data_IF_659050467121
#
_entry.id   IF_659050467121
#
_cell.length_a   1.000
_cell.length_b   1.000
_cell.length_c   1.000
_cell.angle_alpha   90.00
_cell.angle_beta   90.00
_cell.angle_gamma   90.00
#
_symmetry.space_group_name_H-M   'P 1'
#
loop_
_entity.id
_entity.type
_entity.pdbx_description
1 polymer ?
#
# COMPACT_ATOMS: atom_id res chain seq x y z
N UNK A 1 -7.15 20.00 -8.87
CA UNK A 1 -6.10 19.25 -8.22
C UNK A 1 -5.87 18.67 -9.87
N UNK A 2 -6.21 18.11 -10.52
CA UNK A 2 -5.81 17.49 -11.90
C UNK A 2 -5.54 18.85 -12.62
N UNK A 3 -6.71 19.43 -13.23
CA UNK A 3 -6.40 20.76 -13.88
C UNK A 3 -5.05 21.53 -13.14
N UNK A 4 -4.94 21.66 -11.56
CA UNK A 4 -3.84 22.47 -11.07
C UNK A 4 -2.63 21.95 -11.40
N UNK A 5 -2.20 20.72 -11.36
CA UNK A 5 -1.43 19.51 -11.85
C UNK A 5 -0.88 19.84 -13.04
N UNK A 6 -1.86 19.93 -14.30
CA UNK A 6 -0.97 19.47 -15.21
C UNK A 6 -1.31 21.34 -15.43
N UNK A 7 -2.00 22.66 -15.26
CA UNK A 7 -1.15 23.77 -15.47
C UNK A 7 0.53 23.66 -14.66
N UNK A 8 0.31 23.41 -13.88
CA UNK A 8 1.25 23.77 -13.10
C UNK A 8 2.23 23.07 -13.99
N UNK A 9 2.16 21.70 -14.30
CA UNK A 9 3.45 20.84 -15.18
C UNK A 9 3.63 21.45 -16.52
N UNK A 10 2.72 22.17 -17.50
CA UNK A 10 3.13 22.29 -18.85
C UNK A 10 3.53 23.80 -18.23
N UNK A 11 4.01 24.76 -17.51
CA UNK A 11 3.96 26.09 -17.25
C UNK A 11 5.56 25.44 -16.31
N UNK A 12 5.98 24.26 -15.78
CA UNK A 12 7.17 24.06 -15.44
C UNK A 12 8.10 23.37 -16.88
N UNK A 13 7.64 22.98 -18.22
CA UNK A 13 8.58 22.60 -18.97
C UNK A 13 9.28 23.48 -19.68
N UNK A 14 10.15 23.47 -19.62
CA UNK A 14 11.47 24.17 -20.50
C UNK A 14 11.16 24.04 -21.88
N UNK A 15 11.79 24.98 -22.65
CA UNK A 15 11.34 25.05 -24.34
C UNK A 15 11.67 23.62 -24.57
N UNK A 16 11.52 23.14 -25.76
CA UNK A 16 11.11 22.22 -26.79
C UNK A 16 12.25 21.63 -26.90
N UNK A 17 13.64 22.83 -27.33
CA UNK A 17 15.22 22.33 -27.57
C UNK A 17 15.89 21.98 -26.25
N UNK A 18 15.40 22.07 -25.43
CA UNK A 18 16.27 21.88 -24.11
C UNK A 18 15.98 20.50 -23.88
N UNK A 19 13.95 20.35 -23.58
CA UNK A 19 13.86 18.80 -24.12
C UNK A 19 14.62 18.09 -24.66
N UNK A 20 14.98 18.21 -25.55
CA UNK A 20 15.60 17.36 -26.65
C UNK A 20 17.21 17.07 -26.20
N UNK A 21 17.77 18.37 -26.04
CA UNK A 21 18.73 17.58 -25.04
C UNK A 21 19.08 16.78 -23.97
N UNK A 22 18.24 16.84 -23.23
CA UNK A 22 18.05 16.53 -21.51
C UNK A 22 17.37 14.82 -21.99
N UNK A 23 16.65 14.89 -22.95
CA UNK A 23 16.88 13.38 -23.35
C UNK A 23 17.89 12.80 -24.19
N UNK A 24 18.75 13.44 -24.88
CA UNK A 24 19.87 13.26 -25.37
C UNK A 24 21.08 12.81 -24.12
N UNK A 25 21.13 13.75 -23.20
CA UNK A 25 22.08 13.88 -22.17
C UNK A 25 21.72 12.50 -21.17
N UNK A 26 20.85 11.49 -21.40
CA UNK A 26 20.31 10.52 -20.86
C UNK A 26 19.53 10.72 -19.44
N UNK A 27 19.19 11.42 -19.40
CA UNK A 27 18.65 11.55 -17.51
C UNK A 27 17.61 10.72 -17.45
N UNK A 28 17.11 10.36 -16.58
CA UNK A 28 16.43 9.06 -15.70
C UNK A 28 14.76 9.65 -16.49
N UNK A 29 14.73 8.42 -17.26
CA UNK A 29 12.91 8.36 -17.60
C UNK A 29 12.26 8.29 -16.82
N UNK A 30 11.27 8.46 -16.66
CA UNK A 30 9.29 7.80 -15.84
C UNK A 30 9.27 6.54 -16.53
N UNK A 31 10.09 5.66 -15.81
CA UNK A 31 9.28 4.18 -16.29
C UNK A 31 7.89 3.40 -15.39
N UNK A 32 7.34 2.80 -16.33
CA UNK A 32 6.33 1.95 -15.98
C UNK A 32 6.84 1.00 -16.19
N UNK A 33 6.33 -0.43 -15.17
CA UNK A 33 7.23 -1.37 -15.32
C UNK A 33 5.84 -2.74 -14.60
N UNK A 34 5.32 -3.20 -15.60
CA UNK A 34 4.82 -4.73 -15.49
C UNK A 34 5.22 -6.18 -14.77
N UNK A 35 4.99 -6.42 -13.67
CA UNK A 35 5.24 -7.41 -12.61
C UNK A 35 4.28 -8.30 -12.86
N UNK A 36 4.65 -9.16 -13.18
CA UNK A 36 3.79 -10.64 -12.87
C UNK A 36 4.91 -11.67 -12.32
N UNK A 37 3.94 -12.16 -11.20
CA UNK A 37 4.52 -13.25 -9.90
C UNK A 37 3.33 -13.93 -9.47
N UNK A 38 3.92 -15.58 -9.77
CA UNK A 38 2.78 -16.59 -9.21
C UNK A 38 3.06 -16.62 -7.83
N UNK A 39 2.52 -17.61 -7.10
CA UNK A 39 1.64 -17.36 -5.79
C UNK A 39 3.28 -17.93 -5.21
N UNK A 40 3.92 -17.33 -3.72
CA UNK A 40 4.77 -17.29 -3.36
C UNK A 40 4.43 -18.08 -2.04
N UNK A 41 5.46 -18.83 -1.54
CA UNK A 41 4.84 -19.85 -0.31
C UNK A 41 6.01 -18.99 0.58
N UNK A 42 5.01 -18.39 1.90
CA UNK A 42 5.59 -17.78 3.49
C UNK A 42 6.61 -18.72 3.55
N UNK A 43 8.02 -18.39 3.31
CA UNK A 43 9.39 -19.13 4.01
C UNK A 43 8.90 -19.08 5.52
N UNK A 44 9.61 -19.82 6.36
CA UNK A 44 9.85 -19.54 7.60
C UNK A 44 10.64 -18.88 8.13
N UNK A 45 10.21 -17.72 7.63
CA UNK A 45 11.14 -16.34 8.04
C UNK A 45 10.29 -15.24 8.96
N UNK A 46 11.42 -14.44 9.60
CA UNK A 46 10.72 -14.01 10.65
C UNK A 46 9.91 -12.61 10.41
N UNK A 47 9.13 -11.96 10.73
CA UNK A 47 8.48 -10.49 11.14
C UNK A 47 9.22 -9.87 11.22
N UNK A 48 9.81 -8.79 10.11
CA UNK A 48 10.50 -7.22 10.79
C UNK A 48 9.97 -6.55 11.41
N UNK A 49 10.34 -5.93 11.94
CA UNK A 49 9.58 -4.49 12.70
C UNK A 49 8.74 -3.66 11.47
N UNK A 50 7.52 -3.28 12.84
CA UNK A 50 6.32 -2.18 12.09
C UNK A 50 7.34 -0.96 12.26
N UNK A 51 6.70 0.29 11.37
CA UNK A 51 6.95 1.73 11.75
C UNK A 51 5.82 1.83 11.83
N UNK A 52 5.03 2.81 12.23
CA UNK A 52 3.71 3.17 12.49
C UNK A 52 3.85 5.11 12.56
N UNK A 53 3.78 5.70 11.52
CA UNK A 53 3.84 7.23 11.44
C UNK A 53 2.12 8.02 11.73
N UNK A 54 2.12 8.10 12.79
CA UNK A 54 0.77 8.90 13.13
C UNK A 54 0.48 10.05 12.67
N UNK A 55 0.11 10.54 11.90
CA UNK A 55 -0.37 11.67 11.07
C UNK A 55 -1.63 12.30 12.05
N UNK A 56 -1.58 13.88 12.24
CA UNK A 56 -2.34 14.42 12.53
C UNK A 56 -3.38 15.47 11.41
N UNK A 57 -3.29 14.88 10.32
CA UNK A 57 -4.01 15.14 8.69
C UNK A 57 -3.54 14.14 7.68
N UNK A 58 -4.22 13.56 6.88
CA UNK A 58 -4.21 12.41 5.60
C UNK A 58 -3.23 13.53 4.74
N UNK A 59 -2.55 13.17 4.23
CA UNK A 59 -2.03 14.44 3.30
C UNK A 59 -1.71 12.90 1.84
N UNK A 60 -0.87 13.62 0.74
CA UNK A 60 -0.03 13.37 -0.34
C UNK A 60 1.62 12.97 0.11
N UNK A 61 2.15 13.30 0.95
CA UNK A 61 3.82 13.44 1.00
C UNK A 61 4.10 12.40 0.77
N UNK A 62 3.76 11.43 0.95
CA UNK A 62 4.30 10.03 0.53
C UNK A 62 4.64 9.24 -0.70
N UNK A 63 3.89 10.75 -1.51
CA UNK A 63 4.13 10.63 -3.00
C UNK A 63 6.20 11.55 -3.16
N UNK A 64 6.36 11.88 -2.47
CA UNK A 64 7.47 12.63 -2.17
C UNK A 64 8.99 11.74 -1.57
N UNK A 65 10.05 11.53 -2.57
CA UNK A 65 11.12 10.64 -1.90
C UNK A 65 12.12 11.38 -0.88
N UNK A 66 11.37 12.57 -0.13
CA UNK A 66 11.60 13.23 1.40
C UNK A 66 11.14 12.16 2.46
N UNK A 67 10.00 11.97 1.93
CA UNK A 67 9.36 10.77 3.10
C UNK A 67 9.41 9.88 2.64
N UNK A 68 9.57 9.01 1.04
CA UNK A 68 10.23 7.97 0.97
C UNK A 68 11.78 7.47 1.33
N UNK A 69 12.38 8.38 1.21
CA UNK A 69 13.95 7.84 1.58
C UNK A 69 14.67 7.17 0.03
N UNK A 70 15.79 7.09 0.42
CA UNK A 70 16.72 6.20 -0.63
C UNK A 70 16.14 4.74 -0.81
N UNK A 71 15.19 4.18 -2.13
CA UNK A 71 15.61 2.98 -2.04
C UNK A 71 13.69 2.19 -1.30
N UNK A 72 12.84 3.72 -1.42
CA UNK A 72 11.84 3.90 -1.08
C UNK A 72 10.31 3.22 -2.03
N UNK A 73 9.15 3.11 -1.57
CA UNK A 73 8.27 3.10 -2.76
C UNK A 73 6.51 3.37 -1.88
N UNK A 74 5.83 3.91 -2.56
CA UNK A 74 4.74 4.25 -1.79
C UNK A 74 3.87 3.24 -2.94
N UNK A 75 2.74 3.09 -1.57
CA UNK A 75 1.60 2.10 -2.57
C UNK A 75 0.52 2.85 -2.60
N UNK A 76 -0.04 2.52 -3.92
CA UNK A 76 -1.38 2.76 -4.28
C UNK A 76 -2.53 2.05 -4.09
N UNK A 77 -3.47 2.36 -3.55
CA UNK A 77 -4.53 1.28 -3.42
C UNK A 77 -5.43 1.79 -4.99
N UNK A 78 -5.11 0.90 -5.59
CA UNK A 78 -5.74 1.09 -7.34
C UNK A 78 -6.71 -0.20 -7.18
N UNK A 79 -7.76 0.44 -8.43
CA UNK A 79 -9.00 -0.78 -9.12
C UNK A 79 -8.00 -1.55 -10.03
N UNK A 80 -8.46 -2.23 -10.18
CA UNK A 80 -7.68 -3.51 -11.27
C UNK A 80 -8.02 -2.54 -12.36
N UNK A 81 -8.59 -1.86 -12.95
CA UNK A 81 -8.61 -0.81 -13.66
C UNK A 81 -7.91 0.35 -13.46
N UNK A 82 -7.09 0.79 -13.86
CA UNK A 82 -6.11 1.80 -13.17
C UNK A 82 -6.95 3.11 -13.70
N UNK A 83 -7.03 4.36 -13.46
CA UNK A 83 -7.96 5.20 -14.20
C UNK A 83 -8.52 6.43 -13.24
N UNK A 84 -8.82 7.56 -13.69
CA UNK A 84 -9.27 8.54 -13.43
C UNK A 84 -10.44 8.44 -12.36
N UNK A 85 -10.64 9.08 -11.64
CA UNK A 85 -12.01 8.92 -10.51
C UNK A 85 -12.49 10.39 -10.23
N UNK A 86 -13.67 10.53 -9.67
CA UNK A 86 -14.15 12.08 -9.38
C UNK A 86 -13.98 11.75 -7.85
N UNK A 87 -13.83 10.80 -7.16
CA UNK A 87 -13.90 10.51 -5.73
C UNK A 87 -13.08 10.72 -4.42
N UNK A 88 -11.88 11.77 -5.56
CA UNK A 88 -10.84 11.85 -4.42
C UNK A 88 -10.38 10.65 -3.59
N UNK A 89 -10.35 9.70 -3.70
CA UNK A 89 -9.56 8.70 -3.41
C UNK A 89 -7.92 8.57 -2.80
N UNK A 90 -7.02 8.08 -2.23
CA UNK A 90 -5.17 7.94 -2.72
C UNK A 90 -5.46 7.77 -4.01
N UNK A 91 -5.89 6.78 -4.89
CA UNK A 91 -5.17 6.50 -6.26
C UNK A 91 -5.37 7.79 -7.35
N UNK A 92 -7.02 8.63 -6.80
CA UNK A 92 -7.02 9.54 -8.00
C UNK A 92 -6.15 11.04 -7.23
N UNK A 93 -5.88 10.79 -6.59
CA UNK A 93 -5.18 11.92 -5.42
C UNK A 93 -3.65 11.60 -5.91
N UNK A 94 -3.44 10.50 -5.91
CA UNK A 94 -1.50 10.01 -6.26
C UNK A 94 -1.22 10.12 -7.79
N UNK A 95 -2.26 9.99 -8.49
CA UNK A 95 -2.22 9.91 -10.20
C UNK A 95 -2.48 11.13 -10.51
N UNK A 96 -3.74 12.17 -9.64
CA UNK A 96 -3.85 13.68 -10.09
C UNK A 96 -2.76 14.36 -9.61
N UNK A 97 -1.90 14.29 -8.92
CA UNK A 97 -1.00 15.53 -7.99
C UNK A 97 0.21 15.40 -9.26
N UNK A 98 0.26 14.12 -10.55
CA UNK A 98 1.66 14.07 -10.62
C UNK A 98 1.31 13.38 -12.38
N UNK A 99 1.45 14.57 -12.97
CA UNK A 99 0.60 14.08 -14.40
C UNK A 99 1.68 13.99 -14.94
N UNK A 100 2.30 13.68 -14.89
CA UNK A 100 4.18 12.18 -15.60
C UNK A 100 3.47 10.52 -15.43
N UNK A 101 2.50 10.67 -13.97
CA UNK A 101 1.87 9.34 -13.50
C UNK A 101 0.81 8.68 -15.19
N UNK A 102 -0.09 10.03 -15.42
CA UNK A 102 -1.03 9.51 -16.20
C UNK A 102 -0.98 8.38 -17.30
N UNK A 103 0.15 8.58 -17.90
CA UNK A 103 0.53 7.49 -18.95
C UNK A 103 -0.23 6.08 -18.66
N UNK A 104 -0.05 5.80 -17.02
CA UNK A 104 -0.49 4.34 -16.77
C UNK A 104 -1.53 3.91 -16.94
N UNK A 105 -2.84 4.66 -17.20
CA UNK A 105 -4.08 4.71 -17.51
C UNK A 105 -3.99 4.18 -19.07
N UNK A 106 -2.73 4.37 -19.33
CA UNK A 106 -3.21 4.26 -20.83
C UNK A 106 -2.09 2.83 -21.34
N UNK A 107 -1.41 2.94 -20.07
CA UNK A 107 0.00 1.40 -21.07
C UNK A 107 -0.80 0.59 -19.79
N UNK A 108 -1.26 0.81 -18.77
CA UNK A 108 -1.44 -0.25 -17.91
C UNK A 108 -2.33 -1.27 -18.47
N UNK A 109 -2.76 -2.86 -18.31
CA UNK A 109 -3.63 -3.72 -18.64
C UNK A 109 -4.23 -3.37 -17.45
N UNK A 110 -5.68 -4.13 -17.36
CA UNK A 110 -6.55 -4.76 -16.28
C UNK A 110 -5.30 -5.45 -15.59
N UNK A 111 -4.99 -5.27 -14.21
CA UNK A 111 -4.66 -6.16 -13.46
C UNK A 111 -5.49 -7.05 -13.36
N UNK A 112 -4.74 -8.32 -12.91
CA UNK A 112 -4.70 -10.02 -12.57
C UNK A 112 -4.27 -10.19 -11.12
N UNK A 113 -4.68 -11.12 -10.80
CA UNK A 113 -4.10 -11.11 -9.08
C UNK A 113 -2.78 -11.12 -8.82
N UNK A 114 -2.11 -11.49 -9.75
CA UNK A 114 -0.89 -12.00 -9.96
C UNK A 114 -0.31 -10.60 -10.60
N UNK A 115 -0.51 -9.57 -11.06
CA UNK A 115 0.00 -8.18 -11.65
C UNK A 115 -0.15 -7.21 -10.90
N UNK A 116 1.02 -6.23 -10.57
CA UNK A 116 1.02 -4.80 -10.40
C UNK A 116 2.13 -4.62 -11.35
N UNK A 117 1.51 -3.17 -11.38
CA UNK A 117 2.58 -1.52 -12.00
C UNK A 117 3.25 -0.98 -10.68
N UNK A 118 4.48 -1.14 -11.39
CA UNK A 118 5.58 -0.03 -11.02
C UNK A 118 5.56 1.41 -11.90
N UNK A 119 5.29 2.35 -11.19
CA UNK A 119 5.75 3.48 -11.82
C UNK A 119 7.00 4.61 -10.67
N UNK A 120 8.15 4.53 -11.13
CA UNK A 120 9.38 5.15 -11.21
C UNK A 120 9.87 6.99 -11.64
N UNK A 121 10.26 7.62 -10.74
CA UNK A 121 10.58 8.82 -11.30
C UNK A 121 9.76 9.81 -11.40
N UNK A 122 8.19 9.71 -11.67
CA UNK A 122 7.19 10.63 -11.69
C UNK A 122 7.42 11.78 -10.45
N UNK A 123 7.08 12.76 -10.69
CA UNK A 123 7.06 14.27 -9.84
C UNK A 123 5.83 14.43 -9.40
N UNK A 124 5.47 14.50 -8.14
CA UNK A 124 4.29 15.45 -7.65
C UNK A 124 4.40 16.74 -8.11
N UNK A 125 3.20 17.61 -8.36
CA UNK A 125 3.21 19.11 -9.16
C UNK A 125 2.53 19.73 -7.80
N UNK A 126 1.73 19.08 -7.10
CA UNK A 126 0.89 19.86 -6.23
C UNK A 126 0.54 18.76 -4.78
N UNK A 127 0.56 19.40 -3.51
CA UNK A 127 0.05 18.20 -2.56
C UNK A 127 -0.86 18.96 -1.91
N UNK A 128 -1.57 17.63 -1.23
CA UNK A 128 -3.06 17.50 -0.72
C UNK A 128 -2.78 17.35 0.81
N UNK A 129 -3.26 17.62 1.77
CA UNK A 129 -3.24 18.18 2.97
C UNK A 129 -4.47 18.36 3.70
N UNK A 130 -4.89 17.32 4.42
CA UNK A 130 -6.35 17.87 4.70
C UNK A 130 -7.70 17.95 3.13
N UNK A 131 -8.46 18.88 3.49
CA UNK A 131 -8.92 19.56 2.62
C UNK A 131 -8.27 20.91 2.14
N UNK A 132 -7.04 20.92 2.46
CA UNK A 132 -6.39 21.90 1.82
C UNK A 132 -5.42 21.59 0.56
N UNK A 133 -4.66 22.21 0.15
CA UNK A 133 -3.76 22.12 -1.48
C UNK A 133 -2.66 23.10 -1.63
N UNK A 134 -1.72 22.63 -1.24
CA UNK A 134 -0.29 23.42 -1.18
C UNK A 134 0.15 23.16 -2.50
N UNK A 135 1.71 23.90 -3.26
CA UNK A 135 1.58 23.75 -4.18
C UNK A 135 3.62 23.51 -3.71
N UNK A 136 4.20 22.35 -3.48
CA UNK A 136 5.61 22.01 -3.59
C UNK A 136 6.45 20.96 -4.76
N UNK A 137 7.24 21.58 -5.11
CA UNK A 137 7.95 21.35 -6.21
C UNK A 137 9.14 20.54 -5.58
N UNK A 138 9.75 19.47 -5.79
CA UNK A 138 10.93 19.16 -6.22
C UNK A 138 11.17 17.45 -6.21
N UNK A 139 10.35 16.52 -6.09
CA UNK A 139 11.60 15.14 -6.19
C UNK A 139 10.14 14.00 -6.95
N UNK A 140 10.59 13.17 -7.36
CA UNK A 140 10.58 11.83 -8.10
C UNK A 140 10.13 10.87 -7.36
N UNK A 141 9.26 10.26 -6.99
CA UNK A 141 8.75 9.23 -6.02
C UNK A 141 9.06 7.97 -6.71
N UNK A 142 8.40 6.74 -6.32
CA UNK A 142 8.27 5.56 -6.68
C UNK A 142 7.02 5.06 -5.78
N UNK A 143 5.42 4.84 -6.92
CA UNK A 143 4.38 4.35 -6.96
C UNK A 143 4.77 2.99 -7.39
N UNK A 144 3.80 1.83 -6.28
CA UNK A 144 3.24 0.29 -6.91
C UNK A 144 1.78 0.71 -6.72
N UNK A 145 1.38 0.33 -7.81
CA UNK A 145 -0.34 0.34 -7.85
C UNK A 145 -0.10 -1.35 -7.65
N UNK A 146 -1.47 -1.62 -6.80
CA UNK A 146 -1.66 -2.76 -6.76
C UNK A 146 -2.45 -2.59 -6.21
N UNK A 147 -4.14 -3.34 -7.09
CA UNK A 147 -5.31 -3.24 -6.80
C UNK A 147 -5.71 -4.00 -5.34
N UNK A 148 -7.14 -3.66 -4.71
CA UNK A 148 -7.27 -4.45 -3.82
C UNK A 148 -8.81 -5.75 -4.24
N UNK A 149 -8.97 -6.22 -3.55
CA UNK A 149 -10.45 -6.42 -3.69
C UNK A 149 -11.63 -5.66 -3.13
N UNK A 150 -12.48 -5.83 -4.02
CA UNK A 150 -13.85 -4.72 -3.46
C UNK A 150 -14.73 -6.00 -2.63
N UNK A 151 -14.32 -5.63 -1.34
CA UNK A 151 -15.11 -6.65 0.30
C UNK A 151 -16.13 -6.12 0.18
N UNK A 152 -17.33 -5.19 -0.12
CA UNK A 152 -18.46 -5.04 -0.60
C UNK A 152 -18.94 -5.18 -1.35
N UNK A 153 -18.22 -5.68 -2.50
CA UNK A 153 -18.77 -6.47 -3.73
C UNK A 153 -19.03 -8.31 -3.62
N UNK A 154 -18.24 -8.55 -2.50
CA UNK A 154 -17.81 -10.58 -1.80
C UNK A 154 -19.29 -10.73 -1.46
N UNK A 155 -19.84 -12.20 -2.30
CA UNK A 155 -20.86 -12.55 -1.81
C UNK A 155 -20.46 -13.29 -0.69
N UNK A 156 -21.53 -13.23 0.91
CA UNK A 156 -20.92 -13.79 1.85
C UNK A 156 -21.58 -14.97 2.22
N UNK A 157 -20.95 -16.29 2.66
CA UNK A 157 -21.30 -17.25 3.18
C UNK A 157 -22.55 -17.34 3.86
N UNK A 158 -22.21 -15.97 5.30
CA UNK A 158 -23.41 -15.85 6.33
C UNK A 158 -23.72 -14.46 6.62
N UNK A 159 -24.14 -14.32 6.67
CA UNK A 159 -25.12 -12.38 6.97
C UNK A 159 -24.10 -11.84 7.60
N UNK A 160 -23.24 -12.36 8.51
CA UNK A 160 -22.27 -11.40 9.61
C UNK A 160 -20.55 -11.93 9.29
N UNK A 161 -20.69 -12.82 8.28
CA UNK A 161 -19.10 -13.03 7.45
C UNK A 161 -18.52 -11.94 7.11
N UNK A 162 -17.22 -11.75 7.59
CA UNK A 162 -15.97 -11.18 6.91
C UNK A 162 -15.89 -11.86 5.48
N UNK A 163 -15.99 -11.31 4.77
CA UNK A 163 -15.22 -11.89 3.12
C UNK A 163 -13.48 -11.56 3.38
N UNK A 164 -13.09 -10.68 4.08
CA UNK A 164 -11.61 -10.61 3.67
C UNK A 164 -11.12 -11.93 4.84
N UNK A 165 -12.09 -12.40 5.75
CA UNK A 165 -11.80 -13.56 6.48
C UNK A 165 -11.77 -15.16 5.61
N UNK A 166 -12.44 -15.12 4.48
CA UNK A 166 -11.98 -16.04 3.69
C UNK A 166 -10.90 -16.24 3.19
N UNK A 167 -10.44 -17.54 3.16
CA UNK A 167 -8.98 -18.13 2.93
C UNK A 167 -8.37 -17.35 1.53
N UNK A 168 -9.06 -17.88 0.46
CA UNK A 168 -9.13 -16.85 -0.83
C UNK A 168 -8.62 -15.73 -0.68
N UNK A 169 -9.47 -15.46 0.16
CA UNK A 169 -9.43 -13.92 -0.16
C UNK A 169 -8.29 -13.07 1.05
N UNK A 170 -7.67 -13.70 2.13
CA UNK A 170 -6.26 -13.60 2.17
C UNK A 170 -5.42 -14.10 1.66
N UNK A 171 -5.46 -15.18 1.14
CA UNK A 171 -4.43 -15.17 0.16
C UNK A 171 -4.12 -14.59 -1.09
N UNK A 172 -5.16 -14.53 -1.98
CA UNK A 172 -5.36 -13.83 -3.05
C UNK A 172 -4.53 -11.43 -2.70
N UNK A 173 -4.76 -11.47 -1.39
CA UNK A 173 -4.40 -10.37 -1.39
C UNK A 173 -2.93 -10.14 -0.45
N UNK A 174 -2.86 -11.42 -0.45
CA UNK A 174 -1.22 -11.37 0.45
C UNK A 174 -0.19 -11.75 -0.41
N UNK A 175 -0.44 -12.96 -1.56
CA UNK A 175 0.39 -12.71 -2.77
C UNK A 175 0.18 -11.22 -3.93
N UNK A 176 -0.85 -10.37 -3.74
CA UNK A 176 -0.73 -9.61 -4.42
C UNK A 176 0.21 -8.36 -3.66
N UNK A 177 0.38 -8.15 -2.24
CA UNK A 177 0.98 -7.14 -1.19
C UNK A 177 2.54 -7.93 -1.84
N UNK A 178 2.79 -8.67 -1.78
CA UNK A 178 3.95 -9.54 -1.45
C UNK A 178 4.64 -9.13 -3.07
N UNK A 179 4.08 -9.53 -4.36
CA UNK A 179 4.03 -9.08 -5.30
C UNK A 179 4.66 -7.93 -5.58
N UNK A 180 3.77 -6.67 -5.70
CA UNK A 180 3.88 -5.12 -5.04
C UNK A 180 5.52 -4.65 -4.51
N UNK A 181 5.58 -5.22 -3.16
CA UNK A 181 6.68 -5.10 -2.22
C UNK A 181 7.89 -6.03 -3.05
N UNK A 182 8.20 -6.79 -3.42
CA UNK A 182 8.78 -6.91 -4.55
C UNK A 182 9.38 -6.82 -5.59
N UNK A 183 8.37 -6.02 -6.77
CA UNK A 183 8.39 -5.32 -7.80
C UNK A 183 9.30 -4.22 -7.98
N UNK A 184 10.21 -3.77 -7.16
CA UNK A 184 11.37 -2.65 -6.93
C UNK A 184 12.39 -3.15 -6.35
N UNK A 185 13.60 -2.50 -6.50
CA UNK A 185 14.76 -2.57 -5.78
C UNK A 185 15.14 -1.86 -4.78
N UNK A 186 14.35 -2.39 -3.78
CA UNK A 186 14.51 -1.47 -3.14
C UNK A 186 14.55 -2.20 -1.47
N UNK A 187 14.06 -1.50 -0.33
CA UNK A 187 13.67 -1.85 0.92
C UNK A 187 12.88 -1.38 1.89
N UNK A 188 12.33 -0.18 1.56
CA UNK A 188 10.81 0.72 2.58
C UNK A 188 9.96 0.42 1.44
N UNK A 189 8.60 0.07 2.17
CA UNK A 189 7.43 0.78 1.40
C UNK A 189 6.41 1.35 2.82
N UNK A 190 5.75 2.51 2.16
CA UNK A 190 5.02 3.21 2.24
C UNK A 190 3.58 3.57 1.91
N UNK A 191 2.73 2.94 3.17
CA UNK A 191 1.10 2.43 2.65
C UNK A 191 0.69 3.41 3.96
N UNK A 192 -0.89 3.42 3.52
CA UNK A 192 -2.10 3.67 4.42
C UNK A 192 -3.02 2.51 4.36
N UNK A 193 -3.97 2.49 4.84
CA UNK A 193 -5.07 1.56 4.86
C UNK A 193 -5.73 1.13 3.13
N UNK A 194 -4.46 0.07 3.06
CA UNK A 194 -4.51 -0.48 1.72
C UNK A 194 -6.03 -1.20 1.39
N UNK A 195 -7.36 -0.84 0.34
CA UNK A 195 -8.34 -1.99 0.20
C UNK A 195 -9.00 -0.81 1.46
N UNK A 196 -9.22 -0.57 2.06
CA UNK A 196 -9.98 -0.33 3.08
C UNK A 196 -11.02 1.12 3.11
N UNK A 197 -10.87 1.91 1.99
CA UNK A 197 -12.08 2.84 1.77
C UNK A 197 -12.79 2.34 1.03
N UNK A 198 -13.11 2.68 -0.22
CA UNK A 198 -13.84 2.25 -1.30
C UNK A 198 -14.10 1.14 -1.51
N UNK A 199 -13.41 0.36 -1.12
CA UNK A 199 -13.04 -1.33 -1.21
C UNK A 199 -14.11 -1.93 -0.08
N UNK A 200 -14.53 -1.22 0.88
CA UNK A 200 -14.95 -2.10 1.84
C UNK A 200 -14.06 -3.09 2.85
N UNK A 201 -12.72 -3.14 2.76
CA UNK A 201 -11.53 -3.77 3.25
C UNK A 201 -12.20 -3.23 4.61
N UNK A 202 -11.64 -4.59 5.59
CA UNK A 202 -11.12 -4.34 6.95
C UNK A 202 -10.21 -4.21 7.93
N UNK A 203 -9.80 -3.34 7.95
CA UNK A 203 -8.57 -2.14 8.45
C UNK A 203 -7.48 -3.49 9.06
N UNK A 204 -8.00 -4.43 10.12
CA UNK A 204 -7.14 -5.73 11.01
C UNK A 204 -6.86 -6.28 10.25
N UNK A 205 -7.58 -6.96 9.15
CA UNK A 205 -7.47 -8.17 8.49
C UNK A 205 -6.10 -7.45 7.61
N UNK A 206 -6.39 -5.93 6.43
CA UNK A 206 -5.49 -5.46 5.68
C UNK A 206 -4.11 -5.16 6.12
N UNK A 207 -4.32 -4.71 7.35
CA UNK A 207 -2.40 -4.14 8.33
C UNK A 207 -2.06 -5.56 8.62
N UNK A 208 -2.86 -7.02 8.92
CA UNK A 208 -1.90 -7.91 9.21
C UNK A 208 -1.72 -8.45 7.52
N UNK A 209 -2.20 -8.44 6.82
CA UNK A 209 -2.26 -8.55 5.61
C UNK A 209 -0.54 -8.29 4.89
N UNK A 210 -0.71 -6.46 5.03
CA UNK A 210 0.49 -6.01 4.85
C UNK A 210 2.00 -6.17 6.01
N UNK A 211 1.83 -6.22 6.97
CA UNK A 211 2.79 -6.59 7.59
C UNK A 211 3.50 -8.15 7.01
N UNK A 212 2.28 -9.48 6.94
CA UNK A 212 3.14 -10.47 6.28
C UNK A 212 4.18 -10.09 5.07
N UNK A 213 2.68 -9.39 3.95
CA UNK A 213 3.76 -9.17 2.72
C UNK A 213 5.29 -8.80 3.12
N UNK A 214 5.17 -7.94 4.03
CA UNK A 214 6.50 -7.15 4.27
C UNK A 214 7.23 -7.76 5.16
N UNK A 215 7.39 -8.95 5.68
CA UNK A 215 8.11 -10.20 6.49
C UNK A 215 8.23 -10.79 5.14
N UNK A 216 7.65 -11.27 4.27
CA UNK A 216 8.20 -11.70 2.66
C UNK A 216 8.92 -11.40 1.91
N UNK A 217 8.59 -10.48 1.75
CA UNK A 217 9.55 -9.63 0.84
C UNK A 217 10.65 -9.03 1.38
N UNK A 218 10.97 -8.88 2.92
CA UNK A 218 12.13 -8.43 3.30
C UNK A 218 12.40 -7.15 3.22
N UNK A 219 11.39 -6.21 2.96
CA UNK A 219 11.05 -4.77 3.32
C UNK A 219 10.61 -4.12 4.65
N UNK A 220 11.02 -2.81 5.11
CA UNK A 220 10.44 -2.12 6.32
C UNK A 220 9.13 -1.91 5.76
N UNK A 221 8.04 -1.91 6.73
CA UNK A 221 6.19 -1.35 6.40
C UNK A 221 6.80 -0.09 7.26
N UNK A 222 6.38 0.72 6.61
CA UNK A 222 5.94 2.01 7.08
C UNK A 222 4.58 2.30 6.97
N UNK A 223 3.84 2.64 7.95
CA UNK A 223 2.26 2.73 8.10
C UNK A 223 1.74 4.27 8.25
N UNK A 224 1.26 4.66 7.43
CA UNK A 224 0.64 6.06 7.39
C UNK A 224 -0.87 6.51 7.96
N UNK A 225 -0.76 6.30 9.00
CA UNK A 225 -2.02 6.54 9.51
C UNK A 225 -3.00 7.94 10.36
N UNK A 226 -3.95 8.68 9.88
CA UNK A 226 -4.36 9.68 9.73
C UNK A 226 -5.43 9.82 11.43
N UNK A 227 -5.56 10.27 11.95
CA UNK A 227 -5.97 10.96 13.15
C UNK A 227 -7.32 9.30 13.89
N UNK A 228 -8.03 9.70 13.15
CA UNK A 228 -9.29 8.11 13.03
C UNK A 228 -8.57 6.85 13.01
N UNK A 229 -7.46 6.44 12.30
CA UNK A 229 -6.83 5.02 12.36
C UNK A 229 -6.11 4.54 13.82
N UNK A 230 -5.37 5.86 14.29
CA UNK A 230 -4.53 5.68 15.56
C UNK A 230 -5.16 4.63 16.74
N UNK A 231 -6.22 4.43 16.86
CA UNK A 231 -6.45 3.41 17.38
C UNK A 231 -6.06 1.70 16.64
N UNK A 232 -6.40 1.38 15.43
CA UNK A 232 -5.73 0.55 14.69
C UNK A 232 -4.34 0.33 14.55
N UNK A 233 -3.71 1.79 14.06
CA UNK A 233 -1.90 1.44 15.08
C UNK A 233 -1.46 0.79 16.04
N UNK A 234 -2.19 1.59 16.97
CA UNK A 234 -1.64 0.66 18.37
C UNK A 234 -1.99 -0.66 18.24
N UNK A 235 -3.20 -1.06 18.14
CA UNK A 235 -3.41 -2.28 18.10
C UNK A 235 -2.80 -3.23 17.29
N UNK A 236 -2.38 -3.02 16.58
CA UNK A 236 -0.65 -3.30 15.90
C UNK A 236 0.08 -3.68 15.80
N UNK A 237 0.64 -2.59 16.76
CA UNK A 237 2.17 -2.36 17.67
C UNK A 237 1.89 -3.61 18.86
N UNK A 238 0.56 -3.84 19.64
CA UNK A 238 0.21 -4.69 20.41
C UNK A 238 0.53 -6.23 19.79
N UNK A 239 -0.11 -6.45 18.53
CA UNK A 239 -0.42 -7.68 17.64
C UNK A 239 1.73 -7.79 17.73
N UNK A 240 2.46 -6.77 17.07
CA UNK A 240 3.37 -7.13 16.81
C UNK A 240 4.41 -7.55 18.14
N UNK A 241 4.27 -6.99 19.28
CA UNK A 241 4.90 -7.30 20.46
C UNK A 241 4.50 -9.34 20.91
N UNK A 242 3.26 -9.14 20.60
CA UNK A 242 2.57 -10.64 21.13
C UNK A 242 3.50 -11.90 20.25
N UNK A 243 3.56 -11.36 18.92
CA UNK A 243 3.87 -11.96 18.01
C UNK A 243 5.89 -12.21 17.90
N UNK A 244 6.44 -12.10 18.71
CA UNK A 244 8.06 -12.42 19.39
C UNK A 244 8.64 -13.03 19.31
N UNK A 245 8.66 -13.53 18.12
CA UNK A 245 9.49 -14.72 17.78
C UNK A 245 9.04 -16.11 17.47
N UNK A 246 7.28 -15.67 16.56
CA UNK A 246 6.71 -16.35 15.55
C UNK A 246 6.93 -16.67 14.22
N UNK A 247 6.94 -16.78 13.32
CA UNK A 247 7.61 -17.04 12.00
C UNK A 247 5.89 -16.18 11.41
N UNK A 248 6.08 -15.95 9.85
CA UNK A 248 5.18 -15.78 9.06
C UNK A 248 4.31 -16.94 9.33
N UNK A 249 4.76 -17.68 9.22
CA UNK A 249 3.51 -19.12 9.11
C UNK A 249 2.42 -18.94 9.98
N UNK A 250 2.87 -19.07 11.61
CA UNK A 250 2.39 -18.98 12.55
C UNK A 250 1.36 -17.55 12.80
N UNK A 251 1.97 -16.73 12.30
CA UNK A 251 0.80 -15.38 12.40
C UNK A 251 -0.07 -15.12 11.18
N UNK A 252 0.51 -16.28 9.97
CA UNK A 252 -0.83 -16.79 8.64
C UNK A 252 -2.20 -16.94 9.58
N UNK A 253 -1.68 -18.56 10.45
CA UNK A 253 -2.31 -19.23 10.85
C UNK A 253 -3.41 -18.82 11.63
N UNK A 254 -2.92 -17.58 12.63
CA UNK A 254 -3.27 -16.68 13.49
C UNK A 254 -4.28 -15.78 12.76
N UNK A 255 -4.04 -15.31 11.74
CA UNK A 255 -5.15 -14.68 10.98
C UNK A 255 -6.13 -15.63 10.50
N UNK A 256 -5.78 -16.26 9.53
CA UNK A 256 -6.89 -17.65 9.43
C UNK A 256 -8.06 -18.24 10.25
N UNK A 257 -7.43 -18.14 12.03
CA UNK A 257 -8.23 -18.71 12.89
C UNK A 257 -9.30 -17.52 13.74
N UNK A 258 -8.98 -16.13 13.31
CA UNK A 258 -9.43 -15.55 13.83
C UNK A 258 -11.26 -15.25 13.61
N UNK A 259 -11.99 -15.19 14.47
CA UNK A 259 -13.36 -15.82 14.32
C UNK A 259 -13.95 -14.57 13.16
N UNK A 260 -14.85 -15.33 12.16
CA UNK A 260 -15.62 -14.50 11.27
C UNK A 260 -16.39 -12.62 11.49
N UNK A 261 -17.14 -13.14 12.25
CA UNK A 261 -17.62 -12.04 13.17
C UNK A 261 -17.01 -10.62 13.49
N UNK A 262 -15.37 -11.08 13.87
CA UNK A 262 -14.67 -10.08 14.56
C UNK A 262 -14.28 -8.87 13.58
N UNK A 263 -13.92 -7.81 13.61
CA UNK A 263 -13.62 -6.37 13.00
C UNK A 263 -13.29 -5.82 13.49
N UNK A 264 -11.66 -5.33 12.60
CA UNK A 264 -11.20 -3.69 12.81
C UNK A 264 -10.29 -4.32 13.81
N UNK A 265 -10.38 -3.33 15.17
CA UNK A 265 -8.97 -3.66 16.49
C UNK A 265 -10.12 -4.63 17.08
N UNK A 266 -11.29 -4.75 17.11
CA UNK A 266 -11.47 -6.27 17.15
C UNK A 266 -10.95 -7.84 17.24
N UNK A 267 -10.20 -7.91 15.67
CA UNK A 267 -9.49 -8.74 15.22
C UNK A 267 -8.04 -8.81 15.61
N UNK A 268 -7.28 -7.52 16.00
CA UNK A 268 -6.17 -7.30 16.49
C UNK A 268 -6.32 -7.52 17.85
N UNK A 269 -7.15 -7.58 18.60
CA UNK A 269 -7.31 -7.39 19.89
C UNK A 269 -7.19 -9.54 19.92
N UNK A 270 -7.58 -10.08 19.03
CA UNK A 270 -8.13 -11.77 19.17
C UNK A 270 -6.77 -12.50 19.00
N UNK A 271 -5.46 -11.69 18.27
CA UNK A 271 -4.52 -12.57 17.53
C UNK A 271 -3.56 -11.86 18.51
N UNK A 272 -3.63 -10.28 19.12
CA UNK A 272 -2.64 -10.32 20.45
C UNK A 272 -2.98 -11.01 21.54
N UNK A 273 -3.60 -11.78 21.75
CA UNK A 273 -4.67 -12.94 23.15
C UNK A 273 -3.89 -14.10 22.45
N UNK A 274 -4.32 -14.83 21.50
CA UNK A 274 -3.85 -16.15 20.69
C UNK A 274 -2.49 -15.99 20.71
N UNK A 275 -1.76 -15.01 20.20
CA UNK A 275 -0.47 -15.03 20.13
C UNK A 275 0.14 -15.04 21.59
N UNK A 276 -0.09 -14.43 22.36
CA UNK A 276 0.53 -14.58 23.85
C UNK A 276 -0.09 -15.64 24.49
N UNK A 277 -0.85 -16.42 24.22
CA UNK A 277 -1.53 -17.75 24.65
C UNK A 277 -0.15 -18.07 23.92
N UNK A 278 -0.48 -18.52 22.69
CA UNK A 278 0.78 -19.74 22.07
C UNK A 278 2.33 -18.96 22.46
N UNK A 279 2.84 -18.53 22.82
CA UNK A 279 4.42 -17.94 23.06
C UNK A 279 4.52 -18.51 25.06
N UNK A 280 3.24 -18.78 25.34
CA UNK A 280 3.19 -19.64 26.83
C UNK A 280 3.75 -20.78 26.76
N UNK A 281 3.38 -21.39 26.12
CA UNK A 281 3.74 -23.29 25.68
C UNK A 281 4.55 -23.38 25.07
N UNK A 282 5.72 -22.21 24.87
CA UNK A 282 6.74 -22.74 23.60
C UNK A 282 7.91 -22.26 24.83
N UNK A 283 7.75 -21.73 25.68
CA UNK A 283 8.72 -21.35 26.58
C UNK A 283 8.75 -22.27 28.00
N UNK A 284 7.35 -23.31 27.60
CA UNK A 284 7.14 -23.66 29.20
C UNK A 284 7.77 -25.48 28.70
#
# INVERSE_FOLDING_TARGET
MYLEALFAYFESLPPAEELIVDHQAGHKPVSYELHQRNQTSLADAKLGPIHINYLDVHTSDTHHPHVQGQGGAVVVSSNKVIGFGQSATQEEIFVGIAPEVYPVVLVAPHLTDDTVITVSGARAMVDVRGQRRNVEWNTRGRLVFMDALEMDMVERSSGNDLPDLYPENIDRELNKAINGFTSYNGHSIFTGLWGCGAFGGDPGVKLMILWLAAGAADVQLHLMLGPGEHDLGRGLEEVAKACEGLTLNDVRELLLAVPMELRKEGILKWITEAASGASRLIQG
#
